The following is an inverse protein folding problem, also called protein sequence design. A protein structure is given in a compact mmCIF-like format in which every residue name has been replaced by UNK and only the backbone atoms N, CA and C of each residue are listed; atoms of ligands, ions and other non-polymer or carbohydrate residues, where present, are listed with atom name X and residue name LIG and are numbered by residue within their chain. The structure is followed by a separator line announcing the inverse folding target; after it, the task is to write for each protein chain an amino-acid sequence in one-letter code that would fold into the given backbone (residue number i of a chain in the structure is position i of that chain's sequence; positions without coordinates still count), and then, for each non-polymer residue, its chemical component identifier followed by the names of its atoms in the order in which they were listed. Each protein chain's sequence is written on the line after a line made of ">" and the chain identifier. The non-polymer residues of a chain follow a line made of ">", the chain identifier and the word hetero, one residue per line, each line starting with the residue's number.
data_IF_475676841187
#
_entry.id   IF_475676841187
#
_cell.length_a   1.000
_cell.length_b   1.000
_cell.length_c   1.000
_cell.angle_alpha   90.00
_cell.angle_beta   90.00
_cell.angle_gamma   90.00
#
_symmetry.space_group_name_H-M   'P 1'
#
loop_
_entity.id
_entity.type
_entity.pdbx_description
1 polymer ?
#
# COMPACT_ATOMS: atom_id res chain seq x y z
N UNK A 1 14.46 2.18 -1.70
CA UNK A 1 13.86 3.05 -2.17
C UNK A 1 12.72 4.02 -0.87
N UNK A 2 13.00 5.39 -0.78
CA UNK A 2 12.34 5.93 -0.02
C UNK A 2 11.35 6.80 -0.71
N UNK A 3 10.15 5.77 -0.25
CA UNK A 3 8.64 6.22 -0.16
C UNK A 3 8.45 6.83 1.19
N UNK A 4 8.40 8.10 1.01
CA UNK A 4 8.11 9.22 1.82
C UNK A 4 6.64 9.22 2.52
N UNK A 5 5.99 8.82 2.99
CA UNK A 5 4.55 8.72 3.02
C UNK A 5 4.11 9.07 4.27
N UNK A 6 5.62 9.71 5.17
CA UNK A 6 5.69 10.42 6.54
C UNK A 6 4.82 11.93 6.66
N UNK A 7 4.37 12.64 5.59
CA UNK A 7 4.15 13.84 5.65
C UNK A 7 3.03 13.48 5.14
N UNK A 8 2.06 12.83 4.60
CA UNK A 8 0.72 12.70 4.19
C UNK A 8 -0.17 12.54 5.24
N UNK A 9 -1.52 13.34 5.07
CA UNK A 9 -2.63 13.71 5.66
C UNK A 9 -3.44 12.23 5.99
N UNK A 10 -3.92 11.77 6.62
CA UNK A 10 -4.64 10.78 7.09
C UNK A 10 -5.40 9.91 5.81
N UNK A 11 -6.28 10.75 5.43
CA UNK A 11 -6.96 10.72 4.69
C UNK A 11 -6.38 10.08 2.98
N UNK A 12 -5.47 11.17 2.67
CA UNK A 12 -4.51 10.89 2.16
C UNK A 12 -3.77 9.02 1.94
N UNK A 13 -3.66 8.88 3.37
CA UNK A 13 -2.83 7.55 3.49
C UNK A 13 -3.68 6.41 3.54
N UNK A 14 -5.04 6.76 3.70
CA UNK A 14 -6.43 5.62 3.53
C UNK A 14 -6.34 5.52 1.86
N UNK A 15 -6.87 6.66 1.27
CA UNK A 15 -6.59 6.68 -0.15
C UNK A 15 -5.68 6.14 -1.16
N UNK A 16 -4.32 6.35 -0.53
CA UNK A 16 -3.66 5.59 -1.59
C UNK A 16 -3.17 3.95 -0.91
N UNK A 17 -3.51 3.79 0.04
CA UNK A 17 -3.52 2.28 0.15
C UNK A 17 -4.72 1.71 -0.12
N UNK A 18 -5.86 2.10 -0.63
CA UNK A 18 -7.05 1.74 -1.56
C UNK A 18 -6.20 1.07 -3.15
N UNK A 19 -5.57 1.93 -3.18
CA UNK A 19 -5.25 2.53 -4.80
C UNK A 19 -3.96 0.46 -5.03
N UNK A 20 -3.34 1.27 -3.91
CA UNK A 20 -2.31 0.38 -3.98
C UNK A 20 -2.93 -1.24 -3.64
N UNK A 21 -3.77 -2.14 -2.71
CA UNK A 21 -4.58 -2.53 -2.86
C UNK A 21 -5.04 -2.94 -4.28
N UNK A 22 -5.38 -2.24 -4.71
CA UNK A 22 -6.45 -2.29 -6.12
C UNK A 22 -5.32 -3.01 -7.16
N UNK A 23 -4.13 -2.03 -7.07
CA UNK A 23 -3.29 -2.21 -8.14
C UNK A 23 -2.50 -3.99 -7.76
N UNK A 24 -1.99 -4.00 -6.51
CA UNK A 24 -1.93 -5.31 -5.93
C UNK A 24 -2.91 -6.51 -6.29
N UNK A 25 -4.30 -6.32 -6.17
CA UNK A 25 -5.07 -7.19 -6.87
C UNK A 25 -4.74 -7.25 -8.42
N UNK A 26 -4.96 -5.97 -9.08
CA UNK A 26 -4.84 -6.69 -11.24
C UNK A 26 -3.49 -7.32 -10.89
N UNK A 27 -1.99 -6.65 -10.84
CA UNK A 27 -1.03 -7.93 -10.38
C UNK A 27 -1.40 -9.18 -10.37
N UNK A 28 -1.95 -9.47 -9.40
CA UNK A 28 -2.37 -11.06 -8.70
C UNK A 28 -3.32 -11.49 -10.08
N UNK A 29 -4.01 -10.87 -10.50
CA UNK A 29 -4.82 -11.26 -11.96
C UNK A 29 -4.02 -11.84 -13.06
N UNK A 30 -2.57 -11.03 -13.27
CA UNK A 30 -1.73 -11.04 -14.54
C UNK A 30 -0.85 -12.05 -14.06
N UNK A 31 -0.93 -12.51 -13.07
CA UNK A 31 -0.20 -13.77 -12.83
C UNK A 31 -1.13 -15.10 -12.73
N UNK A 32 -2.22 -15.01 -13.01
CA UNK A 32 -3.01 -16.18 -12.92
C UNK A 32 -3.07 -16.69 -14.40
N UNK A 33 -3.25 -15.27 -15.24
CA UNK A 33 -3.23 -15.47 -16.50
C UNK A 33 -2.13 -15.13 -17.14
N UNK A 34 -1.32 -15.32 -16.53
CA UNK A 34 0.10 -15.60 -17.30
C UNK A 34 0.98 -14.39 -17.93
N UNK A 35 0.85 -13.16 -17.69
CA UNK A 35 0.87 -12.09 -18.63
C UNK A 35 1.83 -11.18 -17.14
N UNK A 36 3.06 -11.87 -16.88
CA UNK A 36 3.86 -11.57 -15.38
C UNK A 36 4.79 -10.31 -16.14
N UNK A 37 4.98 -9.36 -16.41
CA UNK A 37 6.05 -8.89 -16.83
C UNK A 37 7.18 -8.66 -15.71
N UNK A 38 6.63 -8.68 -14.49
CA UNK A 38 7.83 -7.98 -13.41
C UNK A 38 7.41 -8.71 -11.78
N UNK A 39 7.30 -9.73 -11.88
CA UNK A 39 7.41 -10.33 -10.34
C UNK A 39 8.03 -10.03 -9.57
N UNK A 40 9.34 -8.54 -9.77
CA UNK A 40 9.53 -7.64 -8.45
C UNK A 40 8.26 -7.03 -7.70
N UNK A 41 7.32 -5.92 -8.81
CA UNK A 41 6.89 -5.14 -8.09
C UNK A 41 5.61 -5.85 -7.60
N UNK A 42 4.92 -7.01 -7.22
CA UNK A 42 4.69 -7.87 -6.37
C UNK A 42 5.22 -7.67 -4.88
N UNK A 43 6.64 -8.06 -5.02
CA UNK A 43 7.53 -7.40 -3.30
C UNK A 43 7.53 -6.09 -3.08
N UNK A 44 7.29 -5.52 -4.22
CA UNK A 44 7.48 -3.82 -3.68
C UNK A 44 6.15 -3.46 -3.57
N UNK A 45 4.95 -3.48 -3.95
CA UNK A 45 3.60 -3.51 -3.72
C UNK A 45 3.22 -3.59 -2.25
N UNK A 46 3.16 -5.58 -1.38
CA UNK A 46 3.69 -5.59 -0.61
C UNK A 46 3.67 -5.05 0.36
N UNK A 47 5.17 -5.15 0.63
CA UNK A 47 5.76 -3.74 1.54
C UNK A 47 5.57 -2.47 1.62
N UNK A 48 4.81 -1.46 -0.01
CA UNK A 48 4.20 -0.63 0.41
C UNK A 48 3.04 -0.55 1.27
N UNK A 49 2.47 -1.59 1.04
CA UNK A 49 0.49 -1.72 1.60
C UNK A 49 0.77 -1.87 3.52
N UNK A 50 1.94 -2.77 3.80
CA UNK A 50 2.73 -2.77 4.79
C UNK A 50 2.89 -2.04 6.02
N UNK A 51 3.33 -0.88 4.99
CA UNK A 51 4.58 0.13 5.32
C UNK A 51 3.18 1.39 5.81
N UNK A 52 2.09 1.38 4.82
CA UNK A 52 1.02 2.21 4.97
C UNK A 52 0.05 1.78 6.15
N UNK A 53 -0.01 0.85 6.17
CA UNK A 53 -0.56 0.19 7.59
C UNK A 53 0.07 0.47 8.71
N UNK A 54 1.09 0.37 8.77
CA UNK A 54 1.80 0.92 10.00
C UNK A 54 1.70 2.39 10.14
N UNK A 55 1.83 3.00 9.25
CA UNK A 55 1.64 4.37 9.42
C UNK A 55 -0.09 4.77 9.96
N UNK A 56 -0.74 4.42 9.41
CA UNK A 56 -2.35 4.38 9.36
C UNK A 56 -2.41 3.89 10.66
N UNK A 57 -1.83 2.89 11.54
CA UNK A 57 -2.66 2.58 12.57
C UNK A 57 -1.57 3.16 13.64
N UNK A 58 -0.38 4.17 13.42
CA UNK A 58 0.36 4.46 14.15
C UNK A 58 -0.31 6.14 14.36
N UNK A 59 -1.32 6.70 13.23
CA UNK A 59 -1.80 8.29 13.13
C UNK A 59 -2.36 8.37 14.58
N UNK A 60 -2.07 10.30 14.46
CA UNK A 60 -2.37 10.19 16.17
C UNK A 60 -3.77 10.38 16.08
N UNK A 61 -4.78 10.35 14.78
CA UNK A 61 -6.31 10.13 14.81
C UNK A 61 -6.65 9.01 15.39
N UNK A 62 -5.70 7.96 14.54
CA UNK A 62 -6.44 6.31 15.02
C UNK A 62 -5.92 5.97 17.11
N UNK A 63 -4.90 6.96 17.45
CA UNK A 63 -4.52 6.80 18.42
C UNK A 63 -5.02 7.46 19.59
N UNK A 64 -5.41 8.26 18.84
CA UNK A 64 -6.96 9.14 20.19
C UNK A 64 -8.53 8.34 20.20
N UNK A 65 -8.58 7.32 19.41
CA UNK A 65 -10.18 6.52 19.07
C UNK A 65 -9.69 5.73 20.08
N UNK A 66 -8.68 5.25 20.86
CA UNK A 66 -8.47 4.03 21.63
C UNK A 66 -8.29 4.35 22.88
#
# INVERSE_FOLDING_TARGET
>A
MRNSFKELTFDELVTKHEELRKKHFDLRIDMVVGHVENRLEKRTLRRQIARLNTLIYNHPDVEKAL
#
